data_IF_181536196782
#
_entry.id   IF_181536196782
#
_cell.length_a   1.000
_cell.length_b   1.000
_cell.length_c   1.000
_cell.angle_alpha   90.00
_cell.angle_beta   90.00
_cell.angle_gamma   90.00
#
_symmetry.space_group_name_H-M   'P 1'
#
loop_
_entity.id
_entity.type
_entity.pdbx_description
1 polymer ?
#
# COMPACT_ATOMS: atom_id res chain seq x y z
N UNK A 1 -3.76 -3.93 1.79
CA UNK A 1 -3.46 -2.40 1.73
C UNK A 1 -4.10 -1.67 2.95
N UNK A 2 -4.28 -1.53 4.19
CA UNK A 2 -5.28 -0.55 5.09
C UNK A 2 -5.45 0.50 5.38
N UNK A 3 -4.26 1.34 4.75
CA UNK A 3 -3.81 2.54 5.44
C UNK A 3 -4.55 3.70 3.84
N UNK A 4 -4.59 3.40 2.64
CA UNK A 4 -5.22 4.17 1.89
C UNK A 4 -6.86 4.08 1.83
N UNK A 5 -7.47 4.06 2.44
CA UNK A 5 -8.95 4.10 2.50
C UNK A 5 -9.60 4.63 1.78
N UNK A 6 -10.05 3.81 0.71
CA UNK A 6 -10.75 4.03 -0.55
C UNK A 6 -9.78 3.23 -2.00
N UNK A 7 -8.86 2.86 -1.38
CA UNK A 7 -8.42 2.51 -3.01
C UNK A 7 -8.64 0.66 -3.04
N UNK A 8 -8.99 0.32 -4.03
CA UNK A 8 -9.72 -1.26 -4.44
C UNK A 8 -8.69 -1.29 -6.02
N UNK A 9 -8.38 -2.80 -5.94
CA UNK A 9 -7.54 -2.93 -6.83
C UNK A 9 -7.91 -4.56 -7.55
N UNK A 10 -8.07 -4.83 -8.08
CA UNK A 10 -8.47 -5.93 -8.20
C UNK A 10 -7.46 -6.26 -9.83
N UNK A 11 -7.17 -7.83 -9.84
CA UNK A 11 -6.50 -7.99 -10.63
C UNK A 11 -7.21 -10.03 -10.69
N UNK A 12 -6.34 -10.49 -12.16
CA UNK A 12 -6.73 -12.15 -12.27
C UNK A 12 -6.07 -12.69 -11.51
N UNK A 13 -4.49 -12.44 -11.18
CA UNK A 13 -3.92 -13.16 -10.28
C UNK A 13 -3.07 -12.53 -9.27
N UNK A 14 -3.12 -13.08 -8.33
CA UNK A 14 -2.66 -12.77 -6.60
C UNK A 14 -1.44 -11.82 -7.04
N UNK A 15 -0.35 -12.03 -7.62
CA UNK A 15 0.92 -11.78 -8.36
C UNK A 15 -0.01 -9.89 -9.49
N UNK A 16 -0.69 -10.34 -10.42
CA UNK A 16 -1.30 -9.50 -10.71
C UNK A 16 -1.44 -7.67 -9.89
N UNK A 17 -2.89 -8.10 -8.49
CA UNK A 17 -3.43 -7.47 -7.26
C UNK A 17 -2.23 -7.10 -7.18
N UNK A 18 -1.44 -7.43 -6.76
CA UNK A 18 0.13 -7.35 -5.61
C UNK A 18 0.53 -5.92 -6.40
N UNK A 19 0.76 -6.16 -7.54
CA UNK A 19 1.42 -5.14 -8.67
C UNK A 19 0.84 -4.10 -8.58
N UNK A 20 -0.45 -4.50 -8.97
CA UNK A 20 -1.59 -2.83 -8.89
C UNK A 20 -1.70 -2.42 -7.63
N UNK A 21 -1.71 -2.84 -6.33
CA UNK A 21 -1.71 -2.12 -5.18
C UNK A 21 -0.46 -1.56 -5.09
N UNK A 22 0.72 -1.99 -5.53
CA UNK A 22 2.21 -1.09 -5.14
C UNK A 22 1.93 0.38 -6.19
N UNK A 23 1.01 -0.22 -7.26
CA UNK A 23 0.95 1.38 -8.55
C UNK A 23 0.24 2.20 -8.14
N UNK A 24 -0.67 1.60 -7.67
CA UNK A 24 -1.92 2.53 -6.67
C UNK A 24 -1.72 3.31 -5.66
N UNK A 25 -0.59 2.94 -4.75
CA UNK A 25 -0.19 3.42 -3.61
C UNK A 25 0.73 4.22 -3.87
N UNK A 26 1.57 4.59 -4.70
CA UNK A 26 2.63 5.24 -5.33
C UNK A 26 1.89 6.45 -6.28
N UNK A 27 1.07 6.16 -7.30
CA UNK A 27 0.36 7.41 -7.68
C UNK A 27 -0.25 8.29 -6.39
N UNK A 28 -0.93 7.60 -4.99
CA UNK A 28 -1.73 8.46 -4.20
C UNK A 28 -0.68 9.31 -3.51
N UNK A 29 0.80 8.53 -3.20
CA UNK A 29 1.49 8.92 -2.58
C UNK A 29 1.99 10.30 -3.27
N UNK A 30 2.49 10.20 -4.61
CA UNK A 30 2.77 11.58 -5.55
C UNK A 30 1.43 12.33 -5.77
N UNK A 31 0.55 12.10 -5.47
CA UNK A 31 -0.22 13.26 -5.79
C UNK A 31 -0.38 13.97 -4.33
N UNK A 32 -0.41 13.16 -3.01
CA UNK A 32 -0.27 13.73 -1.64
C UNK A 32 1.17 14.70 -2.14
N UNK A 33 1.89 14.63 -2.19
CA UNK A 33 2.97 15.66 -3.03
C UNK A 33 3.05 17.02 -3.34
N UNK A 34 2.46 16.80 -4.86
CA UNK A 34 1.58 17.08 -5.60
C UNK A 34 1.24 18.37 -5.19
N UNK A 35 0.04 18.10 -4.01
CA UNK A 35 -0.59 19.18 -3.29
C UNK A 35 -0.03 19.40 -2.20
N UNK A 36 1.18 19.69 -1.56
CA UNK A 36 1.65 19.96 -0.34
C UNK A 36 0.98 19.00 0.86
N UNK A 37 0.34 18.49 0.54
CA UNK A 37 -0.49 17.65 1.76
C UNK A 37 0.52 16.74 2.39
N UNK A 38 0.56 16.92 4.20
CA UNK A 38 1.61 16.02 4.89
C UNK A 38 1.23 14.31 4.68
N UNK A 39 2.02 13.45 4.36
CA UNK A 39 1.96 11.95 3.86
C UNK A 39 1.94 11.62 5.20
N UNK A 40 0.36 10.59 4.84
CA UNK A 40 0.01 9.72 6.08
C UNK A 40 0.89 8.99 6.96
N UNK A 41 1.21 8.59 8.09
CA UNK A 41 1.52 7.47 8.68
C UNK A 41 1.02 5.90 8.11
N UNK A 42 1.98 5.14 8.26
CA UNK A 42 1.18 3.77 7.91
C UNK A 42 0.64 3.36 9.50
N UNK A 43 -0.54 2.80 9.05
CA UNK A 43 -1.33 2.06 9.92
C UNK A 43 -1.28 0.62 10.33
N UNK A 44 -0.64 0.16 9.27
CA UNK A 44 -0.78 -1.50 9.65
C UNK A 44 1.10 -1.29 10.26
N UNK A 45 1.18 -2.15 11.34
CA UNK A 45 1.98 -3.11 11.69
C UNK A 45 2.45 -4.12 11.42
N UNK A 46 3.77 -4.90 10.98
CA UNK A 46 4.37 -5.76 10.98
C UNK A 46 5.43 -6.19 11.88
N UNK A 47 5.27 -7.43 12.84
CA UNK A 47 6.48 -7.91 13.45
C UNK A 47 6.84 -9.06 13.41
N UNK A 48 8.05 -9.13 12.55
CA UNK A 48 8.69 -10.52 12.57
C UNK A 48 9.19 -11.09 13.42
N UNK A 49 8.51 -12.66 13.21
CA UNK A 49 8.43 -13.77 13.82
C UNK A 49 9.51 -15.17 13.78
N UNK A 50 10.73 -15.14 14.54
CA UNK A 50 11.35 -15.77 14.21
C UNK A 50 10.89 -17.26 14.25
N UNK A 51 10.98 -18.27 13.24
CA UNK A 51 10.68 -19.81 13.55
C UNK A 51 11.69 -20.67 13.45
N UNK A 52 12.37 -20.96 14.90
CA UNK A 52 13.34 -22.39 14.72
C UNK A 52 12.29 -23.72 14.15
N UNK A 53 13.19 -24.19 13.54
CA UNK A 53 12.81 -25.67 13.07
C UNK A 53 13.42 -26.89 13.91
#
# INVERSE_FOLDING_TARGET
MPDLLGCITTGETEAEVERLIREANALHLEGIVEDSLPIPEPSSRVEDVEVNA
#
